data_IF_991400218316
#
_entry.id   IF_991400218316
#
_cell.length_a   1.000
_cell.length_b   1.000
_cell.length_c   1.000
_cell.angle_alpha   90.00
_cell.angle_beta   90.00
_cell.angle_gamma   90.00
#
_symmetry.space_group_name_H-M   'P 1'
#
loop_
_entity.id
_entity.type
_entity.pdbx_description
1 polymer ?
#
# COMPACT_ATOMS: atom_id res chain seq x y z
N UNK A 1 -30.60 -13.51 6.70
CA UNK A 1 -29.24 -13.75 6.38
C UNK A 1 -29.34 -12.97 5.38
N UNK A 2 -28.31 -11.93 5.50
CA UNK A 2 -28.44 -10.42 4.72
C UNK A 2 -26.78 -10.72 3.62
N UNK A 3 -27.46 -10.38 2.36
CA UNK A 3 -26.38 -11.11 1.23
C UNK A 3 -25.15 -10.30 1.42
N UNK A 4 -23.92 -10.73 0.86
CA UNK A 4 -22.85 -9.96 0.53
C UNK A 4 -22.99 -8.35 -0.35
N UNK A 5 -23.84 -8.44 -1.29
CA UNK A 5 -24.04 -7.19 -2.19
C UNK A 5 -24.41 -5.88 -1.02
N UNK A 6 -25.39 -6.12 0.24
CA UNK A 6 -25.84 -5.02 0.88
C UNK A 6 -24.68 -4.20 1.64
N UNK A 7 -23.79 -5.04 2.02
CA UNK A 7 -22.27 -4.86 2.72
C UNK A 7 -21.20 -4.15 1.78
N UNK A 8 -21.45 -4.21 0.56
CA UNK A 8 -20.61 -3.69 -0.72
C UNK A 8 -20.55 -1.95 -0.95
N UNK A 9 -22.01 -1.39 -0.61
CA UNK A 9 -22.40 -0.25 -0.89
C UNK A 9 -22.68 0.44 0.38
N UNK A 10 -22.53 -0.11 1.38
CA UNK A 10 -22.13 1.04 3.03
C UNK A 10 -20.88 1.42 3.63
N UNK A 11 -20.71 2.77 3.92
CA UNK A 11 -20.00 3.51 4.75
C UNK A 11 -19.12 2.56 5.24
N UNK A 12 -17.50 2.86 5.37
CA UNK A 12 -17.00 1.85 6.39
C UNK A 12 -17.35 2.07 7.91
N UNK A 13 -17.72 3.17 8.66
CA UNK A 13 -18.14 3.62 9.62
C UNK A 13 -19.58 3.04 10.19
N UNK A 14 -20.41 3.05 9.47
CA UNK A 14 -21.52 2.35 9.62
C UNK A 14 -21.55 1.15 10.07
N UNK A 15 -20.36 0.11 9.49
CA UNK A 15 -20.15 -1.04 8.87
C UNK A 15 -19.38 -1.28 10.45
N UNK A 16 -18.82 -0.29 10.89
CA UNK A 16 -17.92 -0.91 12.47
C UNK A 16 -18.72 -0.40 13.19
N UNK A 17 -19.50 0.07 13.15
CA UNK A 17 -21.06 0.28 14.53
C UNK A 17 -21.61 -0.51 14.35
N UNK A 18 -22.10 -1.17 13.39
CA UNK A 18 -23.60 -2.60 12.92
C UNK A 18 -22.29 -3.89 13.90
N UNK A 19 -21.14 -3.83 13.12
CA UNK A 19 -20.47 -5.20 13.59
C UNK A 19 -19.99 -4.95 14.86
N UNK A 20 -19.66 -3.57 15.98
CA UNK A 20 -19.91 -3.54 17.22
C UNK A 20 -20.95 -3.88 17.97
N UNK A 21 -22.37 -3.68 17.16
CA UNK A 21 -23.62 -4.17 17.76
C UNK A 21 -23.88 -5.43 17.77
N UNK A 22 -23.51 -6.10 16.94
CA UNK A 22 -23.60 -7.65 16.64
C UNK A 22 -22.86 -8.68 17.25
N UNK A 23 -21.46 -8.14 17.47
CA UNK A 23 -20.13 -8.54 18.22
C UNK A 23 -20.70 -8.95 19.57
N UNK A 24 -21.44 -8.22 20.34
CA UNK A 24 -22.66 -8.51 21.47
C UNK A 24 -22.65 -9.74 21.17
N UNK A 25 -23.57 -10.52 20.40
CA UNK A 25 -24.35 -11.42 20.37
C UNK A 25 -23.74 -12.66 19.67
N UNK A 26 -23.09 -12.51 18.69
CA UNK A 26 -22.57 -13.89 17.98
C UNK A 26 -21.33 -13.90 17.51
N UNK A 27 -20.71 -14.85 17.76
CA UNK A 27 -19.35 -14.94 17.36
C UNK A 27 -19.06 -15.37 16.30
N UNK A 28 -20.02 -15.90 15.44
CA UNK A 28 -19.56 -16.91 14.15
C UNK A 28 -19.52 -15.73 12.88
N UNK A 29 -20.38 -14.48 13.15
CA UNK A 29 -20.31 -13.29 12.06
C UNK A 29 -19.51 -12.08 12.49
N UNK A 30 -18.77 -12.58 13.74
CA UNK A 30 -17.41 -11.88 14.35
C UNK A 30 -16.47 -11.96 12.89
N UNK A 31 -16.26 -12.79 13.02
CA UNK A 31 -14.99 -13.43 12.46
C UNK A 31 -15.10 -13.07 10.90
N UNK A 32 -16.26 -13.54 10.40
CA UNK A 32 -16.56 -12.85 8.83
C UNK A 32 -16.28 -11.38 8.54
N UNK A 33 -17.02 -10.47 9.78
CA UNK A 33 -16.50 -8.79 9.43
C UNK A 33 -14.95 -8.71 9.38
N UNK A 34 -14.41 -9.58 10.67
CA UNK A 34 -12.76 -9.26 10.35
C UNK A 34 -12.05 -9.81 9.49
N UNK A 35 -11.93 -10.52 8.68
CA UNK A 35 -11.79 -11.20 7.84
C UNK A 35 -12.28 -9.96 6.55
N UNK A 36 -13.41 -9.22 6.32
CA UNK A 36 -13.72 -8.83 5.26
C UNK A 36 -12.61 -6.98 5.27
N UNK A 37 -12.85 -6.80 6.96
CA UNK A 37 -11.92 -5.56 7.31
C UNK A 37 -10.88 -5.35 6.77
N UNK A 38 -10.03 -7.27 7.61
CA UNK A 38 -8.76 -7.19 6.99
C UNK A 38 -8.05 -7.58 5.43
N UNK A 39 -8.86 -7.78 4.77
CA UNK A 39 -9.07 -7.99 3.63
C UNK A 39 -8.79 -6.56 3.04
N UNK A 40 -9.74 -5.71 3.21
CA UNK A 40 -9.84 -3.80 2.73
C UNK A 40 -8.46 -3.26 3.07
N UNK A 41 -8.19 -3.55 4.59
CA UNK A 41 -7.07 -2.74 5.07
C UNK A 41 -6.08 -3.21 4.47
N UNK A 42 -5.49 -4.34 4.43
CA UNK A 42 -4.32 -4.94 3.21
C UNK A 42 -4.38 -4.47 1.88
N UNK A 43 -5.54 -4.50 0.99
CA UNK A 43 -5.61 -4.23 -0.25
C UNK A 43 -5.00 -2.25 -0.11
N UNK A 44 -5.76 -1.49 0.60
CA UNK A 44 -5.14 -0.31 0.97
C UNK A 44 -3.79 -0.45 1.37
N UNK A 45 -3.52 -0.96 1.94
CA UNK A 45 -1.84 -1.38 2.64
C UNK A 45 -1.12 -1.13 1.05
N UNK A 46 -1.24 -2.70 0.17
CA UNK A 46 -0.47 -2.76 -0.59
C UNK A 46 -0.80 -1.85 -1.17
N UNK A 47 -1.94 -1.02 -1.59
CA UNK A 47 -2.04 -0.25 -2.98
C UNK A 47 -1.33 0.90 -2.48
N UNK A 48 -0.83 1.52 -0.95
CA UNK A 48 -0.46 2.06 -0.55
C UNK A 48 1.44 1.72 -0.72
N UNK A 49 1.80 0.56 -0.54
CA UNK A 49 3.34 0.06 -0.87
C UNK A 49 3.61 0.23 -1.71
N UNK A 50 2.80 -0.27 -2.95
CA UNK A 50 2.68 -0.43 -4.46
C UNK A 50 3.60 0.71 -4.77
N UNK A 51 2.49 2.10 -4.38
CA UNK A 51 3.13 3.62 -4.88
C UNK A 51 4.30 3.92 -4.39
N UNK A 52 4.86 4.02 -3.18
CA UNK A 52 6.14 3.79 -2.57
C UNK A 52 7.32 2.99 -3.07
N UNK A 53 7.12 2.07 -3.53
CA UNK A 53 8.04 0.97 -3.84
C UNK A 53 8.16 1.49 -5.12
N UNK A 54 6.93 1.94 -6.29
CA UNK A 54 7.63 2.58 -7.32
C UNK A 54 8.02 4.12 -7.41
N UNK A 55 8.09 4.82 -6.09
CA UNK A 55 8.40 6.44 -5.92
C UNK A 55 9.96 5.99 -6.17
N UNK A 56 10.40 4.90 -4.73
CA UNK A 56 11.84 3.91 -4.14
C UNK A 56 12.89 3.64 -5.60
N UNK A 57 11.58 3.04 -6.64
CA UNK A 57 12.52 2.59 -7.90
C UNK A 57 12.95 3.93 -9.35
N UNK A 58 12.10 4.50 -8.94
CA UNK A 58 12.49 5.73 -9.75
C UNK A 58 13.44 6.71 -8.83
N UNK A 59 14.21 6.79 -7.90
CA UNK A 59 14.86 7.23 -6.78
C UNK A 59 15.80 7.14 -7.25
N UNK A 60 15.90 5.63 -7.01
CA UNK A 60 17.39 4.17 -7.61
C UNK A 60 17.57 4.77 -8.99
N UNK A 61 16.80 4.72 -10.01
CA UNK A 61 17.08 4.98 -11.40
C UNK A 61 17.60 6.09 -11.55
N UNK A 62 17.61 7.64 -10.97
CA UNK A 62 17.87 8.65 -10.58
C UNK A 62 19.29 8.76 -10.47
N UNK A 63 19.71 8.49 -9.47
CA UNK A 63 20.57 8.22 -8.47
C UNK A 63 21.91 7.40 -9.37
N UNK A 64 21.01 6.45 -9.98
CA UNK A 64 22.16 5.44 -10.77
C UNK A 64 22.76 6.43 -12.29
N UNK A 65 21.71 7.46 -13.00
CA UNK A 65 21.96 8.28 -13.92
C UNK A 65 23.07 9.42 -13.30
N UNK A 66 22.79 9.98 -11.75
CA UNK A 66 23.54 10.77 -11.45
C UNK A 66 25.22 10.29 -11.27
N UNK A 67 25.31 8.85 -10.81
CA UNK A 67 26.50 8.06 -10.08
C UNK A 67 27.27 7.85 -11.78
N UNK A 68 26.53 7.66 -12.37
CA UNK A 68 27.16 7.28 -14.04
C UNK A 68 27.82 8.85 -14.60
N UNK A 69 27.35 9.64 -14.70
CA UNK A 69 27.39 10.99 -15.18
C UNK A 69 28.57 11.33 -14.14
N UNK A 70 28.41 11.49 -12.72
CA UNK A 70 29.92 11.59 -12.07
C UNK A 70 30.83 11.15 -12.36
N UNK A 71 31.13 10.00 -12.18
CA UNK A 71 32.44 8.58 -12.72
C UNK A 71 32.83 9.09 -14.01
N UNK A 72 31.66 9.73 -15.05
CA UNK A 72 31.79 9.91 -16.17
C UNK A 72 32.91 11.39 -16.27
N UNK A 73 32.53 12.65 -15.55
CA UNK A 73 33.18 13.32 -15.15
C UNK A 73 34.63 13.36 -14.92
N UNK A 74 34.99 12.32 -13.71
CA UNK A 74 35.82 12.38 -13.41
C UNK A 74 36.63 11.23 -13.98
N UNK A 75 36.79 10.33 -14.66
CA UNK A 75 37.47 10.14 -15.80
C UNK A 75 37.91 11.17 -17.10
N UNK A 76 36.84 12.25 -17.71
CA UNK A 76 37.22 12.32 -17.97
C UNK A 76 38.46 14.28 -18.01
N UNK A 77 37.97 14.31 -16.33
CA UNK A 77 39.24 15.01 -15.61
C UNK A 77 40.24 14.58 -15.62
N UNK A 78 40.52 13.19 -15.21
CA UNK A 78 41.96 12.62 -15.12
C UNK A 78 42.47 12.64 -16.37
N UNK A 79 41.85 12.24 -17.30
CA UNK A 79 42.64 12.39 -18.83
C UNK A 79 42.84 13.43 -19.48
N UNK A 80 41.97 14.70 -18.82
CA UNK A 80 42.61 15.73 -19.20
C UNK A 80 44.02 16.34 -18.72
N UNK A 81 43.37 16.17 -17.60
CA UNK A 81 45.50 16.13 -16.64
C UNK A 81 46.30 15.84 -17.22
N UNK A 82 46.43 14.17 -17.84
CA UNK A 82 47.45 13.68 -17.96
C UNK A 82 47.78 14.50 -19.55
#
# INVERSE_FOLDING_TARGET
>A
MSSFDELKNRDIESLKRSYDQIAKSTSLGLSFYREEIARRENEEFNSKIKSMTSQMRNMTIFIMILTVINVGVVIYDVFKDV
#
